data_IF_569448512924
#
_entry.id   IF_569448512924
#
_cell.length_a   1.000
_cell.length_b   1.000
_cell.length_c   1.000
_cell.angle_alpha   90.00
_cell.angle_beta   90.00
_cell.angle_gamma   90.00
#
_symmetry.space_group_name_H-M   'P 1'
#
loop_
_entity.id
_entity.type
_entity.pdbx_description
1 polymer ?
#
# COMPACT_ATOMS: atom_id res chain seq x y z
N UNK A 1 13.46 0.70 -24.46
CA UNK A 1 12.07 1.29 -23.72
C UNK A 1 12.10 1.26 -22.45
N UNK A 2 12.47 2.40 -22.25
CA UNK A 2 11.32 3.12 -21.17
C UNK A 2 10.48 2.84 -20.44
N UNK A 3 10.16 1.94 -19.63
CA UNK A 3 8.68 1.34 -19.36
C UNK A 3 8.04 2.88 -18.74
N UNK A 4 7.33 3.09 -19.55
CA UNK A 4 5.78 4.37 -18.64
C UNK A 4 5.76 3.75 -17.41
N UNK A 5 6.28 4.60 -16.46
CA UNK A 5 5.89 4.08 -14.68
C UNK A 5 4.25 4.02 -14.43
N UNK A 6 3.83 3.39 -14.02
CA UNK A 6 3.03 3.19 -13.96
C UNK A 6 2.05 3.63 -12.36
N UNK A 7 0.57 4.23 -12.23
CA UNK A 7 0.43 5.02 -11.08
C UNK A 7 0.40 4.23 -9.77
N UNK A 8 0.30 2.57 -10.50
CA UNK A 8 0.42 1.63 -8.98
C UNK A 8 1.85 1.91 -8.89
N UNK A 9 2.93 1.77 -9.33
CA UNK A 9 3.99 1.63 -9.20
C UNK A 9 4.66 3.52 -8.75
N UNK A 10 4.21 4.31 -9.44
CA UNK A 10 4.23 5.68 -8.21
C UNK A 10 3.36 5.49 -6.57
N UNK A 11 2.34 5.33 -6.91
CA UNK A 11 2.04 5.25 -5.37
C UNK A 11 2.42 4.49 -4.48
N UNK A 12 2.83 3.26 -4.87
CA UNK A 12 3.84 2.47 -3.84
C UNK A 12 4.89 3.04 -3.18
N UNK A 13 5.59 3.60 -4.37
CA UNK A 13 6.52 4.24 -3.85
C UNK A 13 6.59 5.42 -3.02
N UNK A 14 5.64 6.27 -3.18
CA UNK A 14 5.13 7.66 -2.21
C UNK A 14 4.94 6.71 -1.06
N UNK A 15 3.82 5.94 -0.87
CA UNK A 15 3.65 5.06 0.36
C UNK A 15 4.40 5.06 1.21
N UNK A 16 5.73 4.32 0.91
CA UNK A 16 6.58 3.29 1.44
C UNK A 16 7.64 4.79 2.24
N UNK A 17 8.02 5.50 0.76
CA UNK A 17 8.68 6.83 1.71
C UNK A 17 8.46 7.57 2.37
N UNK A 18 6.74 7.55 2.69
CA UNK A 18 5.60 8.55 3.76
C UNK A 18 6.00 7.46 5.30
N UNK A 19 6.32 6.50 5.09
CA UNK A 19 6.69 4.95 5.81
C UNK A 19 7.22 4.83 6.38
N UNK A 20 8.63 5.21 5.63
CA UNK A 20 9.77 5.48 6.65
C UNK A 20 10.21 6.79 6.56
N UNK A 21 9.95 7.88 6.58
CA UNK A 21 9.61 9.33 7.00
C UNK A 21 8.87 9.31 8.37
N UNK A 22 7.55 9.24 8.64
CA UNK A 22 6.61 9.04 9.40
C UNK A 22 7.15 7.60 10.53
N UNK A 23 8.10 6.35 10.02
CA UNK A 23 8.56 6.10 11.51
C UNK A 23 7.61 4.74 11.71
N UNK A 24 6.38 4.39 11.09
CA UNK A 24 5.58 3.63 10.88
C UNK A 24 6.01 1.56 10.28
N UNK A 25 5.72 1.02 10.94
CA UNK A 25 5.49 -0.18 11.11
C UNK A 25 4.17 -0.65 10.86
N UNK A 26 4.38 -1.01 9.22
CA UNK A 26 2.74 -1.68 9.09
C UNK A 26 2.17 -3.02 9.94
N UNK A 27 3.09 -3.92 10.53
CA UNK A 27 2.43 -4.81 10.79
C UNK A 27 1.94 -4.39 11.91
N UNK A 28 2.75 -3.82 12.85
CA UNK A 28 2.00 -3.26 13.94
C UNK A 28 0.68 -1.75 14.29
N UNK A 29 0.61 -0.94 12.75
CA UNK A 29 -0.19 -0.68 12.71
C UNK A 29 -0.67 -0.42 11.23
N UNK A 30 -1.39 -1.80 11.02
CA UNK A 30 -2.46 -2.09 10.30
C UNK A 30 -3.45 -0.51 9.93
N UNK A 31 -4.24 -0.17 10.37
CA UNK A 31 -4.56 0.78 10.32
C UNK A 31 -4.69 2.12 9.51
N UNK A 32 -3.60 2.32 10.16
CA UNK A 32 -2.79 3.83 9.87
C UNK A 32 -2.10 3.72 8.32
N UNK A 33 -1.88 2.98 8.31
CA UNK A 33 -1.55 2.33 6.88
C UNK A 33 -2.61 2.71 5.98
N UNK A 34 -3.31 1.61 6.40
CA UNK A 34 -4.44 1.71 5.58
C UNK A 34 -4.94 3.31 4.62
N UNK A 35 -5.35 4.01 6.22
CA UNK A 35 -5.74 4.93 6.26
C UNK A 35 -4.62 5.94 4.92
N UNK A 36 -3.03 5.75 5.89
CA UNK A 36 -2.01 6.64 5.03
C UNK A 36 -2.11 5.92 3.44
N UNK A 37 -2.40 4.35 2.76
CA UNK A 37 -2.79 4.45 1.43
C UNK A 37 -3.76 5.32 0.81
N UNK A 38 -5.19 5.26 1.48
CA UNK A 38 -5.89 6.02 1.32
C UNK A 38 -5.68 7.42 0.93
N UNK A 39 -5.24 8.05 1.81
CA UNK A 39 -4.85 9.36 2.00
C UNK A 39 -3.57 9.44 0.47
N UNK A 40 -2.76 8.52 -0.15
CA UNK A 40 -2.27 9.13 -0.85
C UNK A 40 -2.52 8.34 -2.23
N UNK A 41 -3.74 7.73 -2.54
CA UNK A 41 -4.52 7.52 -3.62
C UNK A 41 -5.14 8.57 -3.88
N UNK A 42 -6.08 9.26 -3.30
CA UNK A 42 -6.89 10.72 -3.17
C UNK A 42 -5.83 11.81 -3.29
N UNK A 43 -4.44 11.61 -3.23
CA UNK A 43 -3.98 12.94 -3.53
C UNK A 43 -2.77 12.72 -4.71
N UNK A 44 -2.48 11.90 -5.71
CA UNK A 44 -2.58 11.38 -6.62
C UNK A 44 -3.23 11.37 -7.18
N UNK A 45 -4.60 11.04 -7.51
CA UNK A 45 -5.83 10.97 -7.77
C UNK A 45 -6.67 12.42 -8.41
N UNK A 46 -6.01 13.27 -7.07
CA UNK A 46 -6.50 14.81 -7.64
C UNK A 46 -5.32 15.32 -8.46
N UNK A 47 -3.81 15.18 -8.05
CA UNK A 47 -2.73 15.13 -8.80
C UNK A 47 -2.98 15.08 -10.17
N UNK A 48 -3.50 13.74 -10.85
CA UNK A 48 -3.28 13.05 -11.80
C UNK A 48 -4.67 13.93 -13.20
N UNK A 49 -5.28 14.59 -12.19
CA UNK A 49 -6.52 15.65 -12.94
C UNK A 49 -6.10 16.64 -13.91
N UNK A 50 -4.83 17.25 -13.10
CA UNK A 50 -4.23 18.37 -13.82
C UNK A 50 -2.73 17.88 -14.54
N UNK A 51 -1.56 16.82 -14.64
CA UNK A 51 -1.07 16.86 -14.84
C UNK A 51 -0.80 15.34 -15.86
N UNK A 52 0.63 15.18 -16.17
CA UNK A 52 0.74 13.85 -17.24
C UNK A 52 0.87 12.62 -16.56
N UNK A 53 0.54 12.26 -15.36
CA UNK A 53 0.48 10.56 -14.60
C UNK A 53 -0.41 10.48 -15.26
N UNK A 54 -0.64 8.79 -14.91
CA UNK A 54 -1.07 7.29 -15.22
C UNK A 54 -2.48 7.52 -14.65
N UNK A 55 -3.15 7.45 -15.27
CA UNK A 55 -4.44 7.22 -14.71
C UNK A 55 -4.67 5.66 -13.13
N UNK A 56 -5.03 5.97 -12.17
CA UNK A 56 -5.29 5.22 -11.17
C UNK A 56 -6.14 3.96 -11.83
N UNK A 57 -7.68 3.79 -12.83
CA UNK A 57 -8.57 3.00 -12.73
C UNK A 57 -9.36 3.38 -11.34
N UNK A 58 -8.91 1.80 -11.08
CA UNK A 58 -9.97 1.36 -9.83
C UNK A 58 -9.18 1.73 -8.66
N UNK A 59 -9.33 2.66 -7.90
CA UNK A 59 -8.67 3.71 -6.60
C UNK A 59 -8.71 2.09 -5.37
N UNK A 60 -10.23 1.38 -5.08
CA UNK A 60 -10.31 0.35 -4.19
C UNK A 60 -8.91 -0.95 -4.31
N UNK A 61 -9.38 -0.96 -5.57
CA UNK A 61 -8.08 -2.49 -6.05
C UNK A 61 -6.84 -1.97 -5.93
N UNK A 62 -6.60 -0.62 -6.33
CA UNK A 62 -5.06 0.38 -5.93
C UNK A 62 -4.89 -0.09 -4.74
N UNK A 63 -5.70 0.51 -3.38
CA UNK A 63 -5.90 0.63 -2.21
C UNK A 63 -5.21 -0.80 -1.70
N UNK A 64 -5.86 -1.84 -2.11
CA UNK A 64 -5.83 -3.35 -1.73
C UNK A 64 -4.66 -3.49 -2.25
N UNK A 65 -4.06 -3.38 -2.94
CA UNK A 65 -2.80 -3.81 -3.96
C UNK A 65 -1.59 -3.12 -3.39
N UNK A 66 -1.36 -2.01 -2.96
CA UNK A 66 -0.71 -1.29 -2.24
C UNK A 66 -0.43 -1.26 -1.13
N UNK A 67 -1.52 -1.58 0.05
CA UNK A 67 -1.44 -2.29 0.98
C UNK A 67 -0.69 -3.43 1.32
N UNK A 68 -0.92 -4.67 0.54
CA UNK A 68 -0.34 -6.15 0.16
C UNK A 68 0.92 -5.62 0.41
N UNK A 69 1.42 -5.08 -0.64
CA UNK A 69 2.80 -4.89 -0.93
C UNK A 69 3.61 -3.60 0.15
N UNK A 70 3.28 -3.15 0.70
CA UNK A 70 3.97 -1.99 1.68
C UNK A 70 3.73 -2.80 3.12
N UNK A 71 2.40 -3.42 3.04
CA UNK A 71 2.34 -4.30 4.72
C UNK A 71 3.20 -5.27 4.90
N UNK A 72 4.14 -5.45 3.41
CA UNK A 72 5.31 -6.55 3.42
C UNK A 72 4.11 -8.08 3.61
N UNK A 73 3.17 -7.71 3.11
CA UNK A 73 2.34 -8.77 2.19
C UNK A 73 2.45 -8.87 1.13
N UNK A 74 4.13 -9.51 0.78
CA UNK A 74 4.33 -10.68 -0.17
C UNK A 74 4.26 -12.00 1.13
N UNK A 75 3.76 -12.67 0.33
CA UNK A 75 2.52 -13.64 1.03
C UNK A 75 2.68 -14.26 2.21
N UNK A 76 1.80 -13.57 3.20
CA UNK A 76 1.99 -14.00 4.59
C UNK A 76 3.28 -13.97 5.90
N UNK A 77 4.37 -13.80 5.12
CA UNK A 77 5.49 -14.39 5.16
C UNK A 77 6.32 -14.91 6.61
N UNK A 78 5.86 -13.44 7.14
CA UNK A 78 6.71 -13.11 8.68
C UNK A 78 5.63 -14.02 9.71
N UNK A 79 4.21 -14.13 9.58
CA UNK A 79 3.41 -14.59 10.50
C UNK A 79 3.39 -16.43 10.50
N UNK A 80 4.19 -17.01 9.52
CA UNK A 80 4.66 -18.17 9.74
C UNK A 80 6.31 -18.70 10.34
N UNK A 81 6.89 -18.00 10.70
CA UNK A 81 8.39 -18.37 10.69
C UNK A 81 8.38 -18.11 12.13
N UNK A 82 7.46 -18.12 13.10
CA UNK A 82 7.55 -17.83 14.34
C UNK A 82 7.12 -19.04 14.89
N UNK A 83 7.73 -20.05 15.64
CA UNK A 83 7.21 -21.19 16.29
C UNK A 83 6.07 -21.37 17.55
N UNK A 84 5.62 -19.97 17.86
CA UNK A 84 5.08 -19.29 19.20
C UNK A 84 3.47 -18.76 18.77
N UNK A 85 3.32 -19.02 17.14
CA UNK A 85 2.53 -18.56 16.97
C UNK A 85 1.35 -19.67 16.81
N UNK A 86 0.18 -19.34 17.13
CA UNK A 86 -0.92 -20.50 17.02
C UNK A 86 -2.20 -20.21 15.78
N UNK A 87 -2.41 -19.09 15.19
CA UNK A 87 -3.84 -18.41 15.17
C UNK A 87 -3.65 -16.99 14.21
N UNK A 88 -4.14 -16.69 13.37
CA UNK A 88 -4.32 -15.96 12.76
C UNK A 88 -5.91 -15.24 11.83
N UNK A 89 -6.69 -14.39 12.54
CA UNK A 89 -7.89 -14.36 11.76
C UNK A 89 -8.19 -13.08 11.68
N UNK A 90 -8.99 -12.96 9.89
CA UNK A 90 -8.92 -11.88 9.33
C UNK A 90 -10.75 -11.67 9.01
N UNK A 91 -11.34 -10.40 9.40
CA UNK A 91 -12.46 -10.68 9.49
C UNK A 91 -13.19 -9.81 8.06
N UNK A 92 -13.74 -10.66 7.22
CA UNK A 92 -14.39 -10.09 6.04
C UNK A 92 -15.75 -9.65 6.67
N UNK A 93 -16.91 -8.57 6.05
CA UNK A 93 -17.59 -9.27 5.10
C UNK A 93 -17.88 -9.05 3.29
#
# INVERSE_FOLDING_TARGET
MAGATSAMEIIDSEVRELIRRRGLDPARNPGQIGSLVDEVIADYEDRSLYSSLPPVGDSRFAARTVLDQVAGFGPLQRYLDDPEIEEIWVNEP
#
